data_IF_630177572533
#
_entry.id   IF_630177572533
#
_cell.length_a   1.000
_cell.length_b   1.000
_cell.length_c   1.000
_cell.angle_alpha   90.00
_cell.angle_beta   90.00
_cell.angle_gamma   90.00
#
_symmetry.space_group_name_H-M   'P 1'
#
loop_
_entity.id
_entity.type
_entity.pdbx_description
1 polymer ?
#
# COMPACT_ATOMS: atom_id res chain seq x y z
N UNK A 1 -6.17 -17.45 18.30
CA UNK A 1 -5.67 -17.00 17.26
C UNK A 1 -4.47 -17.59 16.93
N UNK A 2 -4.03 -18.10 15.82
CA UNK A 2 -2.53 -18.75 15.88
C UNK A 2 -1.13 -17.90 16.14
N UNK A 3 -0.11 -18.85 16.34
CA UNK A 3 1.08 -17.96 17.24
C UNK A 3 1.14 -17.21 15.76
N UNK A 4 0.81 -17.49 14.54
CA UNK A 4 1.63 -16.50 13.47
C UNK A 4 0.68 -15.15 13.41
N UNK A 5 -0.53 -14.96 14.08
CA UNK A 5 -1.27 -13.75 13.88
C UNK A 5 -1.16 -12.71 15.21
N UNK A 6 -0.38 -12.94 15.87
CA UNK A 6 0.40 -12.53 17.23
C UNK A 6 1.44 -11.30 16.44
N UNK A 7 2.19 -12.26 15.06
CA UNK A 7 3.10 -11.07 14.52
C UNK A 7 2.35 -10.11 13.13
N UNK A 8 1.08 -9.76 13.52
CA UNK A 8 0.41 -9.07 12.66
C UNK A 8 -0.24 -7.74 13.30
N UNK A 9 -0.12 -6.51 13.57
CA UNK A 9 -0.01 -5.14 13.81
C UNK A 9 -1.13 -4.74 12.88
N UNK A 10 -1.78 -3.79 13.31
CA UNK A 10 -2.69 -2.64 12.75
C UNK A 10 -2.78 -1.34 13.16
N UNK A 11 -2.00 -0.14 11.41
CA UNK A 11 -2.06 0.85 12.36
C UNK A 11 -2.47 1.99 10.69
N UNK A 12 -4.08 1.81 11.29
CA UNK A 12 -4.45 1.82 9.78
C UNK A 12 -4.42 3.63 9.75
N UNK A 13 -3.22 3.72 8.99
CA UNK A 13 -2.80 5.19 8.82
C UNK A 13 -3.82 6.60 8.41
N UNK A 14 -4.12 6.53 7.54
CA UNK A 14 -5.27 7.04 7.02
C UNK A 14 -6.39 7.28 8.01
N UNK A 15 -6.89 6.74 9.01
CA UNK A 15 -7.80 6.66 9.93
C UNK A 15 -7.32 7.73 11.05
N UNK A 16 -5.88 7.41 11.51
CA UNK A 16 -5.25 8.11 12.35
C UNK A 16 -5.01 9.21 12.32
N UNK A 17 -4.97 9.89 10.86
CA UNK A 17 -4.69 11.22 10.08
C UNK A 17 -5.84 11.96 10.45
N UNK A 18 -7.14 11.34 10.67
CA UNK A 18 -8.32 11.70 10.95
C UNK A 18 -8.91 12.02 9.12
N UNK A 19 -8.46 11.16 8.42
CA UNK A 19 -9.16 11.39 7.06
C UNK A 19 -10.23 10.94 6.67
N UNK A 20 -11.14 11.91 6.09
CA UNK A 20 -12.40 11.35 6.13
C UNK A 20 -13.27 10.00 5.40
N UNK A 21 -13.92 9.19 5.98
CA UNK A 21 -14.41 8.16 5.61
C UNK A 21 -13.43 6.69 5.54
N UNK A 22 -12.27 7.23 5.57
CA UNK A 22 -11.25 6.43 6.02
C UNK A 22 -11.63 5.46 6.94
N UNK A 23 -11.21 4.13 7.24
CA UNK A 23 -11.31 2.85 7.71
C UNK A 23 -10.31 2.42 9.06
N UNK A 24 -11.68 2.11 10.15
CA UNK A 24 -10.14 1.98 11.57
C UNK A 24 -10.02 0.55 11.07
N UNK A 25 -10.12 -0.14 10.12
CA UNK A 25 -9.81 -1.88 10.59
C UNK A 25 -9.22 -1.92 8.69
N UNK A 26 -7.95 -2.19 8.59
CA UNK A 26 -7.19 -2.94 7.26
C UNK A 26 -8.63 -4.03 7.00
N UNK A 27 -8.63 -3.94 5.54
CA UNK A 27 -9.80 -4.89 4.59
C UNK A 27 -8.53 -5.26 3.73
N UNK A 28 -8.84 -6.87 3.76
CA UNK A 28 -8.28 -7.55 2.26
C UNK A 28 -9.03 -8.53 1.32
N UNK A 29 -8.77 -9.00 0.37
CA UNK A 29 -9.33 -10.34 -0.26
C UNK A 29 -8.65 -11.09 0.46
N UNK A 30 -9.88 -12.38 0.36
CA UNK A 30 -9.16 -13.76 1.49
C UNK A 30 -7.75 -14.02 0.98
N UNK A 31 -8.02 -14.39 -0.38
CA UNK A 31 -6.72 -14.86 -0.68
C UNK A 31 -5.65 -13.87 -0.63
N UNK A 32 -5.85 -12.97 -0.55
CA UNK A 32 -4.54 -12.20 -0.56
C UNK A 32 -4.51 -12.16 1.08
N UNK A 33 -5.26 -12.06 2.17
CA UNK A 33 -4.46 -12.58 3.40
C UNK A 33 -3.89 -13.60 4.02
N UNK A 34 -4.30 -14.93 3.02
CA UNK A 34 -3.84 -16.32 3.02
C UNK A 34 -2.82 -15.95 2.36
N UNK A 35 -2.03 -15.10 1.38
CA UNK A 35 -0.72 -15.23 0.77
C UNK A 35 0.23 -13.87 2.10
N UNK A 36 -0.29 -13.10 2.53
CA UNK A 36 -0.18 -11.99 3.84
C UNK A 36 0.81 -13.08 4.70
N UNK A 37 -0.28 -14.01 5.30
CA UNK A 37 -0.29 -15.05 6.22
C UNK A 37 1.04 -15.79 5.83
N UNK A 38 1.10 -16.51 4.44
CA UNK A 38 2.24 -16.79 4.07
C UNK A 38 3.51 -15.90 4.28
N UNK A 39 3.39 -14.92 3.52
CA UNK A 39 4.82 -13.82 3.46
C UNK A 39 5.24 -13.65 4.72
N UNK A 40 4.56 -13.70 6.66
CA UNK A 40 5.27 -13.65 7.30
C UNK A 40 5.56 -15.16 7.64
N UNK A 41 5.10 -15.59 7.51
CA UNK A 41 5.62 -17.55 7.96
C UNK A 41 7.41 -17.03 7.46
N UNK A 42 7.39 -16.28 6.15
CA UNK A 42 9.41 -16.24 5.99
C UNK A 42 9.95 -15.14 6.47
N UNK A 43 9.03 -15.01 7.31
CA UNK A 43 9.80 -13.88 8.28
C UNK A 43 10.95 -14.61 9.49
N UNK A 44 11.94 -14.19 9.52
CA UNK A 44 12.28 -14.87 11.16
C UNK A 44 11.64 -14.36 12.19
N UNK A 45 11.59 -15.06 13.50
CA UNK A 45 10.79 -15.47 14.55
C UNK A 45 10.71 -13.65 15.28
N UNK A 46 11.26 -13.26 15.27
CA UNK A 46 11.89 -11.38 15.86
C UNK A 46 11.30 -10.40 14.77
N UNK A 47 10.66 -10.74 13.90
CA UNK A 47 10.00 -9.77 12.88
C UNK A 47 8.53 -9.87 12.85
N UNK A 48 8.03 -8.66 12.61
CA UNK A 48 6.38 -8.98 12.44
C UNK A 48 6.19 -7.89 11.11
N UNK A 49 4.97 -8.02 10.55
CA UNK A 49 4.21 -7.20 9.63
C UNK A 49 3.16 -6.19 10.61
N UNK A 50 3.67 -4.66 10.40
CA UNK A 50 2.68 -3.63 10.82
C UNK A 50 2.23 -3.59 9.22
N UNK A 51 0.59 -3.38 9.26
CA UNK A 51 -0.53 -2.63 8.20
C UNK A 51 -0.92 -1.59 8.16
N UNK A 52 -0.79 -0.41 6.91
CA UNK A 52 -0.68 0.93 6.89
C UNK A 52 -2.44 0.97 6.24
N UNK A 53 -2.44 0.46 5.31
CA UNK A 53 -3.57 0.40 4.38
C UNK A 53 -3.63 -0.86 3.75
N UNK A 54 -5.04 -0.79 3.15
CA UNK A 54 -5.22 -2.38 2.31
C UNK A 54 -6.48 -1.47 1.26
N UNK A 55 -7.39 -2.50 1.93
CA UNK A 55 -9.01 -2.04 0.77
C UNK A 55 -9.18 -0.37 1.41
N UNK A 56 -9.00 0.43 0.04
CA UNK A 56 -9.14 1.92 0.36
C UNK A 56 -10.33 2.06 -0.55
N UNK A 57 -11.24 2.82 0.26
CA UNK A 57 -12.76 2.82 0.05
C UNK A 57 -12.25 4.61 -1.33
N UNK A 58 -13.35 4.72 -2.53
CA UNK A 58 -12.75 5.46 -3.22
C UNK A 58 -13.35 6.89 -3.19
N UNK A 59 -14.05 7.21 -2.18
CA UNK A 59 -14.33 9.01 -1.51
C UNK A 59 -12.33 9.13 -0.58
N UNK A 60 -12.08 7.77 -0.04
CA UNK A 60 -11.09 8.15 0.78
C UNK A 60 -9.66 8.37 -0.33
N UNK A 61 -9.89 7.34 -1.57
CA UNK A 61 -8.95 8.11 -2.94
C UNK A 61 -9.04 9.14 -3.33
N UNK A 62 -10.38 9.42 -3.48
CA UNK A 62 -10.79 10.97 -4.10
C UNK A 62 -10.21 11.65 -3.29
N UNK A 63 -10.21 11.56 -2.29
CA UNK A 63 -10.46 12.57 -0.62
C UNK A 63 -8.62 13.05 -1.02
N UNK A 64 -7.74 11.74 -0.99
CA UNK A 64 -6.40 12.19 -1.09
C UNK A 64 -5.44 12.68 -2.40
N UNK A 65 -6.36 11.81 -3.68
CA UNK A 65 -5.88 12.79 -4.58
C UNK A 65 -6.29 14.32 -5.26
N UNK A 66 -7.16 14.57 -4.61
CA UNK A 66 -8.09 16.41 -4.22
C UNK A 66 -6.87 16.76 -3.15
N UNK A 67 -6.57 16.43 -2.13
CA UNK A 67 -5.99 17.43 -0.97
C UNK A 67 -4.52 17.71 -1.78
N UNK A 68 -3.62 16.58 -2.36
CA UNK A 68 -2.56 16.96 -2.75
C UNK A 68 -2.40 17.68 -4.18
N UNK A 69 -3.62 17.90 -5.38
CA UNK A 69 -3.48 18.63 -6.36
C UNK A 69 -4.19 19.64 -5.59
N UNK A 70 -4.62 20.11 -4.59
CA UNK A 70 -4.97 21.50 -4.14
C UNK A 70 -3.73 21.75 -3.43
N UNK A 71 -2.78 21.58 -2.55
CA UNK A 71 -1.85 21.76 -2.22
C UNK A 71 -0.63 21.79 -3.53
N UNK A 72 -0.32 21.22 -3.91
CA UNK A 72 0.38 21.47 -5.62
C UNK A 72 0.07 22.89 -6.26
N UNK A 73 -1.34 23.17 -6.36
CA UNK A 73 -1.72 24.59 -7.04
C UNK A 73 -1.69 25.98 -5.99
N UNK A 74 -1.79 25.63 -4.60
CA UNK A 74 -1.10 26.56 -4.09
C UNK A 74 0.38 26.72 -4.08
N UNK A 75 1.12 25.78 -4.05
CA UNK A 75 2.71 25.41 -4.28
C UNK A 75 3.08 26.65 -5.37
N UNK A 76 2.18 26.01 -6.51
CA UNK A 76 2.61 26.20 -8.25
C UNK A 76 1.79 26.73 -8.48
N UNK A 77 1.51 28.21 -8.20
CA UNK A 77 -0.01 28.43 -8.85
C UNK A 77 0.24 28.69 -10.33
N UNK A 78 1.32 29.43 -11.02
CA UNK A 78 1.41 29.56 -12.55
C UNK A 78 1.90 28.02 -12.99
N UNK A 79 1.27 26.63 -12.68
CA UNK A 79 1.32 25.96 -13.37
C UNK A 79 -0.34 25.39 -13.95
N UNK A 80 -0.15 25.16 -15.25
CA UNK A 80 -1.73 24.31 -15.92
C UNK A 80 -2.35 23.32 -15.30
N UNK A 81 -3.57 22.70 -15.39
CA UNK A 81 -4.14 21.58 -14.58
C UNK A 81 -3.24 20.81 -15.09
N UNK A 82 -2.81 19.98 -16.33
CA UNK A 82 -1.92 19.36 -16.21
C UNK A 82 -0.95 19.04 -16.06
N UNK A 83 -0.13 20.03 -15.74
CA UNK A 83 1.22 19.97 -14.86
C UNK A 83 1.28 19.49 -13.87
N UNK A 84 -0.54 20.01 -12.82
CA UNK A 84 -0.48 20.02 -11.53
C UNK A 84 -1.05 18.53 -11.43
N UNK A 85 -1.82 17.93 -12.41
CA UNK A 85 -2.46 16.44 -12.49
C UNK A 85 -1.16 15.75 -12.78
N UNK A 86 -0.17 15.52 -13.74
CA UNK A 86 0.68 14.69 -13.83
C UNK A 86 1.66 14.71 -12.36
N UNK A 87 1.93 15.65 -11.70
CA UNK A 87 2.35 16.11 -10.50
C UNK A 87 1.72 15.22 -9.72
N UNK A 88 0.63 15.64 -9.32
CA UNK A 88 -0.57 14.63 -8.50
C UNK A 88 0.18 12.67 -8.53
N UNK A 89 -0.09 12.46 -9.97
CA UNK A 89 -0.07 11.31 -10.36
C UNK A 89 1.18 10.59 -9.73
N UNK A 90 2.10 11.74 -9.53
CA UNK A 90 3.05 10.90 -8.58
C UNK A 90 3.51 10.13 -7.25
N UNK A 91 2.47 10.79 -6.56
CA UNK A 91 2.05 10.95 -5.09
C UNK A 91 0.93 10.18 -4.93
N UNK A 92 -0.58 10.06 -5.91
CA UNK A 92 -0.99 9.52 -5.29
C UNK A 92 -1.90 8.50 -6.45
N UNK A 93 -2.36 7.92 -6.66
CA UNK A 93 -3.21 6.81 -8.22
C UNK A 93 -4.42 7.80 -8.21
N UNK A 94 -4.68 8.13 -9.89
CA UNK A 94 -5.86 8.29 -10.22
C UNK A 94 -6.83 7.78 -8.90
N UNK A 95 -8.44 8.16 -8.77
CA UNK A 95 -9.82 7.89 -8.14
C UNK A 95 -10.11 7.44 -9.25
N UNK A 96 -9.95 6.36 -9.96
CA UNK A 96 -10.56 5.34 -11.39
C UNK A 96 -11.32 4.20 -10.42
N UNK A 97 -12.62 3.93 -10.88
CA UNK A 97 -13.58 2.70 -10.80
C UNK A 97 -13.34 1.65 -12.47
N UNK A 98 -12.74 2.47 -13.00
CA UNK A 98 -13.15 1.61 -14.35
C UNK A 98 -12.13 0.66 -14.54
N UNK A 99 -13.21 -0.69 -15.57
CA UNK A 99 -12.23 -1.86 -15.92
C UNK A 99 -11.17 -1.65 -16.33
N UNK A 100 -10.19 -2.06 -16.02
CA UNK A 100 -8.42 -2.50 -16.33
C UNK A 100 -8.05 -1.33 -15.78
N UNK A 101 -8.01 -0.21 -15.54
CA UNK A 101 -7.20 0.30 -14.54
C UNK A 101 -7.89 1.36 -13.64
N UNK A 102 -8.67 0.32 -12.60
CA UNK A 102 -8.91 1.07 -11.06
C UNK A 102 -7.55 0.90 -10.65
N UNK A 103 -7.92 2.49 -9.33
CA UNK A 103 -6.89 2.35 -8.72
C UNK A 103 -6.66 1.12 -7.51
N UNK A 104 -4.96 0.56 -7.44
CA UNK A 104 -4.71 -0.72 -6.96
C UNK A 104 -5.56 -1.02 -5.71
N UNK A 105 -5.91 -0.14 -4.62
CA UNK A 105 -6.48 -0.14 -3.49
C UNK A 105 -7.73 -0.32 -3.66
N UNK A 106 -8.37 0.54 -4.37
CA UNK A 106 -10.17 -0.21 -4.66
C UNK A 106 -10.04 -1.33 -4.47
N UNK A 107 -9.46 -2.37 -5.15
CA UNK A 107 -9.59 -3.50 -5.25
C UNK A 107 -9.71 -4.55 -4.26
N UNK A 108 -9.08 -4.28 -2.90
CA UNK A 108 -8.70 -4.79 -1.72
C UNK A 108 -7.37 -5.75 -1.95
N UNK A 109 -6.94 -5.86 -3.37
CA UNK A 109 -6.17 -6.45 -3.28
C UNK A 109 -4.47 -6.27 -3.30
N UNK A 110 -4.44 -4.76 -3.06
CA UNK A 110 -3.12 -3.66 -2.57
C UNK A 110 -3.51 -4.00 -1.42
N UNK A 111 -1.88 -3.64 -0.72
CA UNK A 111 -1.42 -3.45 1.00
C UNK A 111 -0.25 -2.92 1.23
N UNK A 112 -0.43 -1.95 1.74
CA UNK A 112 0.57 -0.68 2.46
C UNK A 112 1.21 -1.91 3.66
N UNK A 113 2.64 -2.15 3.84
CA UNK A 113 2.59 -2.48 5.22
C UNK A 113 4.52 -1.96 5.62
N UNK A 114 4.90 -2.57 6.63
CA UNK A 114 6.25 -2.48 7.14
C UNK A 114 6.37 -3.98 7.76
N UNK A 115 8.01 -3.64 7.97
CA UNK A 115 8.78 -4.50 9.02
C UNK A 115 8.41 -4.31 10.58
N UNK A 116 8.12 -4.91 11.80
CA UNK A 116 8.31 -4.55 12.71
C UNK A 116 8.79 -5.56 14.23
N UNK A 117 9.20 -4.87 15.43
CA UNK A 117 9.85 -6.07 15.61
C UNK A 117 8.53 -6.68 17.08
N UNK A 118 9.16 -8.01 17.48
CA UNK A 118 7.78 -8.15 18.45
C UNK A 118 6.98 -7.81 18.63
N UNK A 119 6.91 -6.53 19.25
CA UNK A 119 6.35 -5.66 20.00
C UNK A 119 5.52 -4.32 19.28
N UNK A 120 5.65 -4.86 17.75
CA UNK A 120 4.73 -3.68 16.47
C UNK A 120 5.53 -2.61 16.72
N UNK A 121 7.11 -2.20 16.96
CA UNK A 121 7.38 -1.33 16.64
C UNK A 121 8.19 -1.33 15.37
N UNK A 122 7.87 -0.46 14.15
CA UNK A 122 8.86 -0.22 13.00
C UNK A 122 9.93 -0.48 13.12
N UNK A 123 10.28 -1.33 12.10
CA UNK A 123 12.42 -1.39 11.50
C UNK A 123 12.22 -0.10 10.62
N UNK A 124 13.60 0.12 10.68
CA UNK A 124 14.13 1.09 10.04
C UNK A 124 14.22 0.70 7.93
N UNK A 125 12.91 1.42 7.31
CA UNK A 125 13.37 0.55 6.29
C UNK A 125 14.05 2.02 5.38
N UNK A 126 14.43 2.94 5.63
CA UNK A 126 15.22 4.57 5.53
C UNK A 126 14.39 5.46 5.50
N UNK A 127 13.42 5.28 4.90
CA UNK A 127 11.99 6.51 4.77
C UNK A 127 11.02 5.93 5.49
N UNK A 128 10.62 7.30 6.17
CA UNK A 128 9.43 6.88 6.73
C UNK A 128 7.82 6.02 5.16
N UNK A 129 7.04 6.03 5.86
CA UNK A 129 5.79 5.42 4.94
C UNK A 129 5.23 6.63 4.54
N UNK A 130 4.34 6.43 3.55
CA UNK A 130 4.19 8.36 2.57
C UNK A 130 4.99 9.00 2.30
N UNK A 131 6.32 8.45 2.37
CA UNK A 131 7.39 9.98 2.47
C UNK A 131 7.53 9.69 0.91
N UNK A 132 7.30 10.56 -0.11
CA UNK A 132 7.48 10.71 -1.79
C UNK A 132 9.02 11.28 -1.78
N UNK A 133 9.77 10.41 -1.94
CA UNK A 133 11.01 11.03 -2.76
C UNK A 133 12.07 9.63 -2.85
N UNK A 134 12.96 9.94 -3.96
CA UNK A 134 13.88 8.76 -4.35
C UNK A 134 14.19 8.11 -3.83
N UNK A 135 14.34 7.82 -2.37
CA UNK A 135 15.40 6.92 -1.53
C UNK A 135 13.57 6.11 -0.90
N UNK A 136 12.69 6.13 -1.32
CA UNK A 136 11.62 5.69 -0.91
C UNK A 136 11.41 4.08 -1.99
N UNK A 137 11.84 4.41 -3.33
CA UNK A 137 11.70 3.71 -4.24
C UNK A 137 12.52 2.61 -3.50
N UNK A 138 12.00 1.31 -4.32
CA UNK A 138 12.74 -0.43 -3.67
C UNK A 138 13.87 -0.59 -3.59
N UNK A 139 14.72 -0.11 -4.96
CA UNK A 139 15.99 -0.25 -5.02
C UNK A 139 16.67 0.77 -4.76
N UNK A 140 16.44 1.65 -4.21
CA UNK A 140 17.26 3.02 -4.12
C UNK A 140 18.73 2.30 -2.68
N UNK A 141 18.34 1.06 -1.46
CA UNK A 141 19.64 0.77 -0.63
C UNK A 141 19.85 -0.12 -1.56
N UNK A 142 19.68 -1.13 -2.76
CA UNK A 142 20.92 -1.86 -3.51
C UNK A 142 21.84 -1.49 -3.93
N UNK A 143 21.33 0.06 -4.72
CA UNK A 143 22.19 0.78 -5.10
C UNK A 143 22.81 1.46 -4.72
N UNK A 144 22.51 1.63 -3.12
CA UNK A 144 23.25 2.50 -1.71
C UNK A 144 23.90 1.91 -0.57
N UNK A 145 23.91 0.93 -0.34
CA UNK A 145 24.09 -0.13 0.62
C UNK A 145 24.92 0.17 1.91
N UNK A 146 26.00 1.11 1.61
CA UNK A 146 26.54 1.83 3.10
C UNK A 146 25.57 3.36 3.53
N UNK A 147 24.81 3.60 2.81
CA UNK A 147 24.05 4.81 3.56
C UNK A 147 22.94 4.54 4.78
N UNK A 148 22.98 3.32 4.63
CA UNK A 148 21.65 2.41 5.85
C UNK A 148 21.63 1.38 4.82
N UNK A 149 22.98 0.45 6.02
CA UNK A 149 22.97 -0.64 5.82
C UNK A 149 21.63 -2.16 6.49
N UNK A 150 20.71 -1.42 7.65
CA UNK A 150 19.91 -1.54 8.16
C UNK A 150 18.40 -1.29 7.42
N UNK A 151 18.38 -0.82 6.98
CA UNK A 151 17.53 0.03 5.92
C UNK A 151 17.69 -1.23 4.26
N UNK A 152 18.81 -1.81 4.17
CA UNK A 152 19.14 -2.18 3.08
C UNK A 152 18.91 -3.86 3.40
N UNK A 153 19.13 -3.86 4.38
CA UNK A 153 19.34 -5.95 4.94
C UNK A 153 16.99 -6.05 4.90
N UNK A 154 16.54 -4.75 5.94
CA UNK A 154 15.13 -4.92 6.18
C UNK A 154 14.31 -5.22 4.43
N UNK A 155 14.78 -3.90 4.09
CA UNK A 155 14.11 -3.37 2.48
C UNK A 155 14.21 -5.49 1.33
N UNK A 156 15.45 -5.91 1.53
CA UNK A 156 15.42 -7.06 1.24
C UNK A 156 14.54 -8.36 1.57
N UNK A 157 14.64 -8.51 3.03
CA UNK A 157 13.56 -9.19 4.22
C UNK A 157 12.36 -9.42 3.74
N UNK A 158 11.56 -7.43 3.45
CA UNK A 158 10.32 -7.46 3.32
C UNK A 158 9.80 -7.80 1.60
N UNK A 159 10.80 -7.12 0.99
CA UNK A 159 11.03 -7.56 -0.80
C UNK A 159 10.71 -9.21 -0.97
N UNK A 160 11.60 -10.03 -0.36
CA UNK A 160 11.76 -11.60 -0.45
C UNK A 160 10.66 -12.45 -0.02
N UNK A 161 10.07 -11.92 1.35
CA UNK A 161 9.00 -12.23 1.76
C UNK A 161 7.50 -12.25 1.39
N UNK A 162 7.43 -11.42 0.87
CA UNK A 162 6.18 -10.87 0.32
C UNK A 162 6.32 -11.03 -1.24
N UNK A 163 7.36 -11.15 -2.13
CA UNK A 163 7.45 -11.44 -3.61
C UNK A 163 6.65 -13.10 -3.38
N UNK A 164 8.10 -13.81 -2.50
CA UNK A 164 7.81 -15.27 -2.39
C UNK A 164 6.72 -16.00 -2.33
N UNK A 165 5.64 -14.73 -1.58
CA UNK A 165 4.08 -15.86 -0.93
C UNK A 165 3.07 -14.87 -2.22
N UNK A 166 3.92 -14.16 -3.42
CA UNK A 166 3.29 -14.02 -4.99
C UNK A 166 2.57 -12.80 -4.79
N UNK A 167 3.12 -11.91 -4.12
CA UNK A 167 2.91 -10.24 -4.58
C UNK A 167 3.83 -9.89 -5.22
N UNK A 168 3.76 -8.98 -5.84
CA UNK A 168 4.12 -7.96 -6.95
C UNK A 168 4.66 -6.79 -6.21
N UNK A 169 5.81 -6.18 -5.66
CA UNK A 169 6.05 -4.53 -5.47
C UNK A 169 6.01 -3.81 -6.94
N UNK A 170 5.73 -2.52 -5.63
CA UNK A 170 5.17 -1.24 -6.63
C UNK A 170 6.28 -0.71 -6.52
N UNK A 171 7.51 -0.06 -7.34
CA UNK A 171 8.74 -0.02 -7.77
C UNK A 171 9.42 1.39 -7.26
N UNK A 172 8.46 2.27 -6.60
CA UNK A 172 8.47 3.48 -6.38
C UNK A 172 8.48 3.36 -4.73
N UNK A 173 7.53 2.62 -4.61
CA UNK A 173 7.44 2.69 -2.70
C UNK A 173 7.83 1.07 -2.35
N UNK A 174 8.71 0.62 -1.57
CA UNK A 174 8.87 0.25 -0.87
C UNK A 174 7.98 -0.61 -0.25
N UNK A 175 7.32 -0.05 0.42
CA UNK A 175 6.03 -0.50 1.37
C UNK A 175 4.57 -1.32 0.35
N UNK A 176 4.40 -1.08 -1.23
CA UNK A 176 3.66 -1.44 -1.53
C UNK A 176 3.46 -2.68 -2.46
N UNK A 177 2.60 -3.75 -2.21
CA UNK A 177 2.62 -4.44 -2.75
C UNK A 177 0.82 -5.49 -3.31
N UNK A 178 0.98 -5.37 -4.65
CA UNK A 178 -0.32 -5.61 -5.45
C UNK A 178 -0.17 -7.37 -5.16
N UNK A 179 -1.61 -7.73 -5.08
CA UNK A 179 -1.71 -8.91 -4.96
C UNK A 179 -3.50 -9.23 -6.22
N UNK A 180 -3.04 -10.28 -7.34
CA UNK A 180 -4.90 -10.24 -8.27
C UNK A 180 -5.21 -9.21 -8.76
N UNK A 181 -4.85 -7.89 -8.86
CA UNK A 181 -4.83 -6.78 -9.60
C UNK A 181 -4.70 -6.35 -10.92
N UNK A 182 -5.09 -5.55 -11.50
CA UNK A 182 -4.55 -4.94 -13.13
C UNK A 182 -2.54 -5.27 -12.74
N UNK A 183 -2.11 -4.36 -11.68
CA UNK A 183 -0.66 -3.93 -11.78
C UNK A 183 0.25 -5.17 -11.30
N UNK A 184 -0.26 -5.74 -10.21
CA UNK A 184 0.23 -7.65 -10.16
C UNK A 184 -0.12 -8.38 -11.63
N UNK A 185 -1.23 -8.59 -11.99
CA UNK A 185 -1.35 -9.28 -13.69
C UNK A 185 -0.46 -8.83 -14.55
N UNK A 186 -0.30 -7.92 -14.82
CA UNK A 186 0.88 -6.95 -15.61
C UNK A 186 2.27 -7.65 -15.36
N UNK A 187 2.89 -7.56 -13.82
CA UNK A 187 4.46 -8.07 -13.48
C UNK A 187 4.34 -9.65 -13.73
N UNK A 188 3.41 -9.46 -12.95
CA UNK A 188 3.23 -11.81 -13.06
C UNK A 188 3.05 -12.45 -14.47
N UNK A 189 2.85 -11.19 -15.47
CA UNK A 189 2.46 -11.96 -16.40
C UNK A 189 1.17 -12.90 -16.48
N UNK A 190 0.89 -12.58 -16.00
CA UNK A 190 -1.08 -13.42 -15.77
C UNK A 190 -2.28 -13.02 -16.81
N UNK A 191 -2.21 -14.00 -17.15
CA UNK A 191 -3.10 -13.51 -18.24
C UNK A 191 -4.77 -12.73 -18.24
N UNK A 192 -5.10 -12.41 -16.81
CA UNK A 192 -5.87 -11.80 -16.24
C UNK A 192 -5.87 -10.97 -14.88
N UNK A 193 -6.11 -10.57 -14.45
CA UNK A 193 -6.36 -9.92 -12.94
C UNK A 193 -7.82 -10.70 -12.50
N UNK A 194 -7.43 -10.70 -11.43
CA UNK A 194 -8.56 -11.54 -10.40
C UNK A 194 -9.37 -10.97 -9.79
N UNK A 195 -9.19 -9.67 -9.15
CA UNK A 195 -9.82 -8.37 -8.69
C UNK A 195 -9.88 -7.63 -9.19
N UNK A 196 -11.03 -7.02 -9.71
CA UNK A 196 -11.55 -5.60 -9.79
C UNK A 196 -12.05 -4.92 -8.64
N UNK A 197 -12.72 -4.04 -8.54
CA UNK A 197 -12.64 -2.60 -7.86
C UNK A 197 -13.88 -3.16 -6.89
N UNK A 198 -13.94 -2.36 -4.98
CA UNK A 198 -14.94 -2.70 -4.70
C UNK A 198 -15.67 -1.48 -4.78
N UNK A 199 -16.64 -1.54 -4.78
CA UNK A 199 -17.80 -0.21 -4.02
C UNK A 199 -18.55 -0.44 -3.27
N UNK A 200 -17.62 1.07 -2.06
CA UNK A 200 -18.29 0.46 -0.25
C UNK A 200 -19.32 1.82 0.12
N UNK A 201 -19.82 1.43 0.82
CA UNK A 201 -21.12 2.68 1.82
C UNK A 201 -20.35 2.54 2.79
N UNK A 202 -19.39 3.78 3.38
CA UNK A 202 -18.79 4.06 4.22
C UNK A 202 -19.42 4.75 5.81
N UNK A 203 -19.71 4.36 7.03
CA UNK A 203 -20.83 4.84 7.76
C UNK A 203 -19.60 4.72 9.50
N UNK A 204 -19.33 6.05 10.05
CA UNK A 204 -18.51 5.71 11.01
C UNK A 204 -17.22 4.78 11.10
N UNK A 205 -16.45 5.31 10.16
CA UNK A 205 -15.35 4.31 9.79
C UNK A 205 -15.21 2.97 9.40
N UNK A 206 -16.35 2.39 9.29
CA UNK A 206 -16.74 0.56 8.79
C UNK A 206 -17.26 0.95 7.64
N UNK A 207 -17.11 0.06 6.74
CA UNK A 207 -18.05 -0.61 5.71
C UNK A 207 -18.84 -1.31 5.73
N UNK A 208 -20.04 -0.33 5.28
CA UNK A 208 -21.61 -0.78 5.91
C UNK A 208 -22.11 -2.05 4.90
N UNK A 209 -21.85 -1.88 3.24
CA UNK A 209 -22.47 -2.55 2.09
C UNK A 209 -21.28 -2.27 1.31
N UNK A 210 -20.94 -3.13 0.30
CA UNK A 210 -20.47 -3.69 -0.57
C UNK A 210 -20.54 -4.27 -1.90
N UNK A 211 -20.21 -3.99 -2.84
CA UNK A 211 -20.08 -4.93 -4.07
C UNK A 211 -19.22 -4.64 -4.92
N UNK A 212 -18.88 -6.16 -5.36
CA UNK A 212 -17.40 -6.48 -6.41
C UNK A 212 -17.96 -5.71 -7.69
N UNK A 213 -17.13 -5.35 -8.70
CA UNK A 213 -17.12 -5.11 -10.05
C UNK A 213 -16.04 -5.67 -10.79
#
# INVERSE_FOLDING_TARGET
MSPIENRLFIRSNYFEQGIPNSLKSIYLRQCAVERLLEALSYLPEKYSFILYDGFRPLQVQSYLFEQIQQNLQLTYPNWSFEEVQQETLKYVAFPSIEEGYPAPHLTGGAIDLTLGDEAGNPRDLGTDFDEMNAKSATVYFENHPFENEEAYKNRRLLFHSMTQAGFQNYEEEWWHYDFGNVTWAKKANAQVAVYGPIIATIKQHKVKEYQFK
#
